data_IF_580065364722
#
_entry.id   IF_580065364722
#
_cell.length_a   1.000
_cell.length_b   1.000
_cell.length_c   1.000
_cell.angle_alpha   90.00
_cell.angle_beta   90.00
_cell.angle_gamma   90.00
#
_symmetry.space_group_name_H-M   'P 1'
#
loop_
_entity.id
_entity.type
_entity.pdbx_description
1 polymer ?
#
# COMPACT_ATOMS: atom_id res chain seq x y z
N UNK A 1 -9.05 9.66 -27.55
CA UNK A 1 -7.94 8.83 -26.83
C UNK A 1 -8.78 8.55 -25.61
N UNK A 2 -9.29 7.54 -24.57
CA UNK A 2 -9.69 7.34 -23.58
C UNK A 2 -8.35 7.79 -22.55
N UNK A 3 -8.80 8.85 -21.99
CA UNK A 3 -7.43 9.97 -20.90
C UNK A 3 -7.60 9.17 -19.51
N UNK A 4 -7.65 7.62 -19.25
CA UNK A 4 -7.61 6.85 -17.95
C UNK A 4 -5.85 7.53 -17.18
N UNK A 5 -6.03 7.46 -16.30
CA UNK A 5 -5.12 7.67 -15.11
C UNK A 5 -5.80 6.45 -14.29
N UNK A 6 -4.16 6.03 -13.15
CA UNK A 6 -4.54 5.62 -12.02
C UNK A 6 -3.94 6.10 -10.63
N UNK A 7 -4.00 6.47 -10.10
CA UNK A 7 -4.24 6.53 -8.44
C UNK A 7 -4.45 5.41 -7.47
N UNK A 8 -3.24 5.59 -6.35
CA UNK A 8 -4.11 4.74 -4.96
C UNK A 8 -2.95 4.83 -4.24
N UNK A 9 -3.48 4.58 -3.07
CA UNK A 9 -2.35 4.28 -1.65
C UNK A 9 -1.92 2.94 -1.14
N UNK A 10 -0.49 2.65 -0.57
CA UNK A 10 -0.33 1.13 -0.66
C UNK A 10 -0.73 0.07 -1.46
N UNK A 11 -1.57 -0.81 -0.98
CA UNK A 11 -1.36 -1.91 -2.25
C UNK A 11 -2.33 -1.05 -3.06
N UNK A 12 -3.24 -0.01 -3.16
CA UNK A 12 -3.85 0.67 -4.25
C UNK A 12 -2.81 1.37 -5.30
N UNK A 13 -1.32 1.89 -4.47
CA UNK A 13 -0.09 2.28 -5.12
C UNK A 13 0.09 1.35 -6.16
N UNK A 14 0.49 0.11 -5.36
CA UNK A 14 1.30 -1.01 -6.06
C UNK A 14 0.43 -1.09 -7.60
N UNK A 15 -1.31 -1.87 -7.24
CA UNK A 15 -2.17 -2.00 -8.16
C UNK A 15 -1.86 -1.03 -9.29
N UNK A 16 -1.68 0.50 -9.05
CA UNK A 16 -2.13 1.28 -9.78
C UNK A 16 -1.05 1.33 -10.70
N UNK A 17 0.46 0.96 -10.49
CA UNK A 17 1.97 0.15 -10.42
C UNK A 17 1.51 -0.48 -12.22
N UNK A 18 0.50 -1.66 -11.29
CA UNK A 18 0.82 -2.37 -12.24
C UNK A 18 0.03 -2.24 -13.28
N UNK A 19 -0.57 -1.08 -13.04
CA UNK A 19 -1.31 -0.92 -14.83
C UNK A 19 -0.37 -0.22 -15.75
N UNK A 20 0.79 -0.32 -15.43
CA UNK A 20 2.13 0.37 -16.19
C UNK A 20 2.70 -0.42 -17.03
N UNK A 21 2.11 -2.12 -16.96
CA UNK A 21 2.90 -3.54 -17.47
C UNK A 21 2.05 -4.66 -17.80
N UNK A 22 2.46 -5.50 -18.56
CA UNK A 22 1.35 -6.63 -18.87
C UNK A 22 -0.34 -6.46 -18.95
N UNK A 23 -0.52 -5.34 -19.39
CA UNK A 23 -2.07 -4.78 -19.76
C UNK A 23 -1.86 -4.77 -21.13
N UNK A 24 -3.45 -4.60 -21.55
CA UNK A 24 -3.70 -4.51 -23.41
C UNK A 24 -3.73 -2.78 -23.37
N UNK A 25 -3.97 -2.27 -22.72
CA UNK A 25 -3.83 -0.95 -22.66
C UNK A 25 -3.14 0.01 -21.64
N UNK A 26 -1.83 0.46 -21.00
CA UNK A 26 -1.64 1.11 -19.96
C UNK A 26 -2.27 2.38 -20.22
N UNK A 27 -2.19 2.60 -18.48
CA UNK A 27 -3.14 4.15 -18.54
C UNK A 27 -1.96 5.40 -18.95
N UNK A 28 -2.39 6.23 -18.63
CA UNK A 28 -2.18 7.36 -19.36
C UNK A 28 -0.91 8.18 -18.39
N UNK A 29 -1.19 7.82 -17.14
CA UNK A 29 -0.23 8.23 -16.10
C UNK A 29 -0.40 7.88 -14.87
N UNK A 30 0.40 7.34 -14.01
CA UNK A 30 -0.23 7.10 -12.50
C UNK A 30 0.56 8.05 -11.44
N UNK A 31 0.03 7.90 -10.39
CA UNK A 31 0.33 8.15 -8.50
C UNK A 31 0.20 7.23 -7.41
N UNK A 32 1.40 7.24 -7.88
CA UNK A 32 1.47 5.79 -6.65
C UNK A 32 1.81 6.52 -4.85
N UNK A 33 0.67 6.13 -4.08
CA UNK A 33 1.04 6.92 -2.68
C UNK A 33 1.78 6.14 -1.61
N UNK A 34 2.74 5.76 -1.06
CA UNK A 34 3.92 4.94 -0.60
C UNK A 34 3.65 3.32 -0.98
N UNK A 35 3.45 3.13 -2.27
CA UNK A 35 3.24 1.31 -2.49
C UNK A 35 3.85 0.63 -2.18
N UNK A 36 3.99 -0.47 -1.95
CA UNK A 36 4.44 -1.62 -1.45
C UNK A 36 5.35 -1.80 -3.21
N UNK A 37 6.34 -1.86 -3.02
CA UNK A 37 7.43 -2.30 -4.30
C UNK A 37 8.44 -2.71 -3.91
N UNK A 38 9.46 -2.91 -5.41
CA UNK A 38 10.70 -4.01 -4.96
C UNK A 38 10.48 -5.25 -4.41
N UNK A 39 9.60 -6.17 -4.72
CA UNK A 39 9.46 -7.29 -4.21
C UNK A 39 10.50 -8.97 -4.43
N UNK A 40 11.50 -8.05 -5.02
CA UNK A 40 12.38 -8.81 -4.97
C UNK A 40 13.48 -8.56 -4.30
N UNK A 41 13.39 -6.80 -3.14
CA UNK A 41 14.32 -6.86 -2.03
C UNK A 41 14.26 -7.72 -1.08
N UNK A 42 15.06 -8.48 -0.40
CA UNK A 42 15.43 -8.72 0.84
C UNK A 42 14.66 -8.54 1.81
N UNK A 43 14.14 -7.48 2.33
CA UNK A 43 13.53 -6.50 3.18
C UNK A 43 11.98 -7.05 3.19
N UNK A 44 11.73 -7.80 2.01
CA UNK A 44 10.25 -8.29 1.78
C UNK A 44 10.18 -9.77 3.40
N UNK A 45 11.38 -10.70 3.42
CA UNK A 45 11.68 -11.75 3.53
C UNK A 45 12.32 -11.75 4.87
N UNK A 46 13.27 -10.58 5.25
CA UNK A 46 14.22 -10.51 6.58
C UNK A 46 13.77 -9.20 7.29
N UNK A 47 12.61 -8.26 7.24
CA UNK A 47 12.32 -6.95 7.90
C UNK A 47 10.85 -7.44 8.87
N UNK A 48 11.26 -8.05 9.78
CA UNK A 48 10.40 -8.03 10.81
C UNK A 48 9.58 -7.07 11.37
N UNK A 49 8.55 -6.57 11.31
CA UNK A 49 7.80 -5.16 12.03
C UNK A 49 7.74 -4.98 13.59
N UNK A 50 8.41 -4.76 14.10
CA UNK A 50 8.66 -4.66 15.52
C UNK A 50 7.02 -3.73 16.05
N UNK A 51 6.81 -2.88 15.44
CA UNK A 51 5.31 -1.84 15.58
C UNK A 51 3.88 -2.84 15.32
N UNK A 52 4.31 -3.76 14.28
CA UNK A 52 3.22 -4.73 14.39
C UNK A 52 3.25 -5.96 15.45
N UNK A 53 4.61 -6.43 15.52
CA UNK A 53 4.64 -7.67 16.61
C UNK A 53 4.38 -7.03 17.92
N UNK A 54 5.04 -5.72 18.09
CA UNK A 54 4.15 -5.63 19.45
C UNK A 54 2.78 -5.25 20.14
N UNK A 55 1.78 -5.60 18.86
CA UNK A 55 0.23 -5.51 18.77
C UNK A 55 -0.22 -6.83 18.33
N UNK A 56 0.31 -8.09 18.45
CA UNK A 56 -0.07 -8.84 18.28
C UNK A 56 -0.28 -9.93 19.84
N UNK A 57 -1.31 -11.16 19.61
CA UNK A 57 -1.82 -11.66 20.97
C UNK A 57 -0.41 -12.91 20.95
N UNK A 58 0.00 -13.46 22.05
CA UNK A 58 0.27 -14.11 22.53
C UNK A 58 0.32 -15.85 22.26
N UNK A 59 -1.17 -15.50 22.45
CA UNK A 59 -2.23 -16.33 21.83
C UNK A 59 -2.53 -17.40 20.35
N UNK A 60 -2.23 -16.65 19.65
CA UNK A 60 -2.31 -16.94 18.70
C UNK A 60 -1.70 -17.90 17.97
N UNK A 61 -2.44 -19.08 17.63
CA UNK A 61 -1.93 -20.07 16.88
C UNK A 61 -1.92 -20.93 15.48
N UNK A 62 -0.33 -21.71 15.11
CA UNK A 62 -0.70 -22.22 13.63
C UNK A 62 -1.92 -22.60 13.43
N UNK A 63 -2.77 -23.66 14.12
CA UNK A 63 -4.03 -24.42 14.01
C UNK A 63 -5.20 -22.76 13.71
N UNK A 64 -5.25 -21.92 14.62
CA UNK A 64 -5.84 -20.55 14.42
C UNK A 64 -5.65 -19.78 13.41
N UNK A 65 -4.83 -19.24 12.84
CA UNK A 65 -3.82 -19.07 11.95
C UNK A 65 -4.73 -20.01 10.50
N UNK A 66 -4.35 -20.88 10.00
CA UNK A 66 -4.68 -21.80 8.99
C UNK A 66 -5.85 -21.79 9.01
N UNK A 67 -6.89 -21.39 9.57
CA UNK A 67 -8.44 -21.73 9.34
C UNK A 67 -8.65 -20.52 7.99
N UNK A 68 -7.64 -19.80 7.68
CA UNK A 68 -7.96 -18.94 6.22
C UNK A 68 -7.68 -19.68 5.49
N UNK A 69 -7.36 -20.91 5.38
CA UNK A 69 -7.80 -21.74 3.60
C UNK A 69 -8.85 -22.39 3.86
N UNK A 70 -9.52 -22.60 5.20
CA UNK A 70 -10.79 -23.71 5.27
C UNK A 70 -11.89 -22.38 5.39
N UNK A 71 -12.07 -20.99 5.35
CA UNK A 71 -12.92 -20.07 5.71
C UNK A 71 -13.62 -19.98 4.47
N UNK A 72 -14.75 -20.10 4.48
CA UNK A 72 -15.91 -20.33 3.28
C UNK A 72 -17.50 -19.54 4.02
N UNK A 73 -17.67 -18.99 3.37
CA UNK A 73 -17.69 -17.91 1.97
C UNK A 73 -16.44 -17.22 1.98
N UNK A 74 -15.61 -16.97 1.60
CA UNK A 74 -14.23 -16.01 1.69
C UNK A 74 -14.57 -14.76 2.13
N UNK A 75 -14.16 -14.20 3.37
CA UNK A 75 -14.22 -12.58 3.88
C UNK A 75 -13.97 -11.75 2.78
N UNK A 76 -14.87 -10.90 2.78
CA UNK A 76 -14.41 -10.09 1.44
C UNK A 76 -14.41 -8.80 2.26
N UNK A 77 -14.88 -8.38 3.72
CA UNK A 77 -15.00 -7.83 4.54
C UNK A 77 -13.34 -7.85 5.43
N UNK A 78 -12.85 -6.64 5.70
CA UNK A 78 -12.50 -6.83 7.23
C UNK A 78 -12.75 -5.34 8.20
N UNK A 79 -12.96 -4.94 9.47
CA UNK A 79 -13.12 -4.47 10.23
C UNK A 79 -11.61 -3.79 10.12
N UNK A 80 -10.75 -3.75 9.51
CA UNK A 80 -9.57 -2.80 9.78
C UNK A 80 -9.20 -2.84 8.07
N UNK A 81 -9.32 -1.47 7.69
CA UNK A 81 -8.39 -0.79 6.27
C UNK A 81 -6.74 -0.91 7.06
N UNK A 82 -5.88 -1.94 6.43
CA UNK A 82 -4.39 -1.68 6.37
C UNK A 82 -4.09 -0.10 6.62
N UNK A 83 -5.03 0.67 5.52
CA UNK A 83 -4.73 2.45 4.88
C UNK A 83 -4.96 2.86 6.38
N UNK A 84 -5.94 2.44 7.37
CA UNK A 84 -6.43 3.23 8.45
C UNK A 84 -7.44 3.79 8.15
N UNK A 85 -8.42 4.13 6.69
CA UNK A 85 -8.99 4.27 6.35
C UNK A 85 -10.45 3.68 7.11
N UNK A 86 -11.54 4.34 7.66
CA UNK A 86 -12.60 4.01 8.45
C UNK A 86 -13.87 4.14 7.42
N UNK A 87 -14.21 2.38 7.35
CA UNK A 87 -15.80 2.85 6.43
C UNK A 87 -16.60 3.56 7.17
N UNK A 88 -16.95 4.93 6.47
CA UNK A 88 -18.28 5.72 7.20
C UNK A 88 -19.34 5.50 6.59
N UNK A 89 -19.67 4.03 6.37
CA UNK A 89 -20.58 3.26 6.08
C UNK A 89 -20.74 2.18 7.13
N UNK A 90 -20.25 1.49 7.96
CA UNK A 90 -20.05 0.39 8.42
C UNK A 90 -19.49 0.61 10.25
N UNK A 91 -19.16 2.13 10.51
CA UNK A 91 -18.46 2.46 12.36
C UNK A 91 -20.13 2.86 12.58
N UNK A 92 -21.16 1.90 12.44
CA UNK A 92 -22.42 2.13 13.30
C UNK A 92 -22.09 1.38 14.92
N UNK A 93 -20.59 1.35 15.22
CA UNK A 93 -20.57 0.96 16.79
C UNK A 93 -20.73 2.68 17.47
N UNK A 94 -21.88 2.73 17.83
CA UNK A 94 -21.87 3.65 18.69
C UNK A 94 -22.53 2.99 19.77
N UNK A 95 -21.59 2.85 20.86
CA UNK A 95 -21.96 3.31 22.23
C UNK A 95 -22.97 4.73 22.51
N UNK A 96 -23.78 4.67 23.23
CA UNK A 96 -24.49 5.16 24.12
C UNK A 96 -24.42 6.48 24.28
N UNK A 97 -22.76 6.86 23.95
CA UNK A 97 -22.75 8.12 24.08
C UNK A 97 -21.77 9.01 23.47
N UNK A 98 -21.90 8.70 21.80
CA UNK A 98 -21.81 9.42 20.65
C UNK A 98 -20.28 9.50 20.52
N UNK A 99 -19.40 9.63 21.41
CA UNK A 99 -17.63 9.30 21.17
C UNK A 99 -16.89 8.97 20.24
N UNK A 100 -16.62 9.45 19.16
CA UNK A 100 -15.80 8.60 18.24
C UNK A 100 -14.68 8.16 19.12
N UNK A 101 -14.35 6.77 19.03
CA UNK A 101 -12.92 6.46 19.62
C UNK A 101 -11.73 6.99 18.14
N UNK A 102 -11.15 8.28 18.92
CA UNK A 102 -10.54 8.30 18.09
C UNK A 102 -9.13 7.08 17.65
N UNK A 103 -8.75 6.81 16.34
CA UNK A 103 -7.87 6.10 16.26
C UNK A 103 -8.12 5.21 14.82
N UNK A 104 -7.15 4.82 14.17
CA UNK A 104 -7.59 3.72 12.59
C UNK A 104 -8.40 2.52 13.09
N UNK A 105 -8.97 1.83 12.59
CA UNK A 105 -9.72 0.71 12.89
C UNK A 105 -8.82 -0.60 13.29
N UNK A 106 -8.19 -1.38 14.97
CA UNK A 106 -7.42 -1.98 15.03
C UNK A 106 -7.71 -3.33 14.62
N UNK A 107 -6.75 -4.25 14.52
CA UNK A 107 -6.97 -5.18 13.38
C UNK A 107 -7.70 -6.27 14.45
N UNK A 108 -8.36 -7.15 13.75
CA UNK A 108 -9.50 -7.97 14.72
C UNK A 108 -9.06 -9.31 15.12
N UNK A 109 -7.58 -9.64 16.04
CA UNK A 109 -7.32 -10.75 15.74
C UNK A 109 -8.10 -12.11 15.82
N UNK A 110 -9.43 -11.81 16.76
CA UNK A 110 -10.44 -13.10 16.81
C UNK A 110 -10.96 -14.04 15.68
N UNK A 111 -10.67 -12.52 14.29
CA UNK A 111 -10.81 -13.33 12.80
C UNK A 111 -9.46 -13.95 12.16
N UNK A 112 -9.46 -14.91 11.71
CA UNK A 112 -8.30 -15.68 11.06
C UNK A 112 -7.76 -15.21 10.13
N UNK A 113 -8.17 -14.26 9.38
CA UNK A 113 -8.15 -13.86 8.07
C UNK A 113 -7.00 -12.69 8.73
N UNK A 114 -7.18 -11.87 9.35
CA UNK A 114 -6.70 -10.46 9.97
C UNK A 114 -5.44 -10.99 10.66
N UNK A 115 -5.65 -11.79 11.81
CA UNK A 115 -4.69 -12.53 12.38
C UNK A 115 -3.54 -13.36 11.43
N UNK A 116 -3.84 -13.92 10.82
CA UNK A 116 -3.01 -15.05 9.26
C UNK A 116 -2.42 -13.41 8.36
N UNK A 117 -2.85 -12.08 8.12
CA UNK A 117 -2.09 -11.13 7.14
C UNK A 117 -1.45 -10.40 8.35
N UNK A 118 -1.94 -10.12 9.40
CA UNK A 118 -0.66 -9.41 11.07
C UNK A 118 0.49 -9.91 11.42
N UNK A 119 0.28 -11.19 11.28
CA UNK A 119 1.19 -12.15 12.08
C UNK A 119 2.41 -12.18 10.96
N UNK A 120 2.19 -12.50 9.54
CA UNK A 120 2.99 -12.97 8.81
C UNK A 120 3.75 -11.66 8.16
N UNK A 121 2.89 -10.41 8.17
CA UNK A 121 3.69 -8.99 7.92
C UNK A 121 4.35 -8.55 9.18
N UNK A 122 4.05 -8.85 10.48
CA UNK A 122 4.90 -8.52 11.70
C UNK A 122 5.98 -9.35 11.55
N UNK A 123 6.20 -10.34 11.11
CA UNK A 123 7.52 -11.60 11.16
C UNK A 123 8.41 -11.65 9.85
N UNK A 124 7.88 -10.67 8.62
CA UNK A 124 8.29 -10.05 7.14
C UNK A 124 7.94 -11.76 6.55
N UNK A 125 6.96 -12.84 6.64
CA UNK A 125 7.26 -13.61 5.74
C UNK A 125 5.49 -14.18 5.15
N UNK A 126 5.32 -12.47 5.14
CA UNK A 126 4.08 -12.83 4.33
C UNK A 126 4.23 -12.67 2.82
N UNK A 127 5.05 -12.63 1.78
CA UNK A 127 5.07 -12.80 0.44
C UNK A 127 5.07 -14.76 -0.03
N UNK A 128 6.20 -15.13 1.56
CA UNK A 128 6.29 -17.16 1.68
C UNK A 128 4.88 -17.28 1.70
N UNK A 129 3.69 -16.60 2.46
CA UNK A 129 2.82 -17.54 3.11
C UNK A 129 1.48 -17.20 2.15
N UNK A 130 1.48 -16.41 1.31
CA UNK A 130 0.88 -16.08 -0.01
C UNK A 130 1.19 -16.05 -1.10
N UNK A 131 2.02 -16.28 -2.22
CA UNK A 131 3.23 -16.39 -2.85
C UNK A 131 4.39 -17.28 -2.93
N UNK A 132 4.29 -18.31 -2.40
CA UNK A 132 5.33 -19.35 -1.72
C UNK A 132 6.57 -19.63 -2.94
N UNK A 133 5.58 -19.80 -4.50
CA UNK A 133 6.50 -20.24 -5.56
C UNK A 133 6.68 -19.87 -6.62
N UNK A 134 6.06 -18.49 -6.60
CA UNK A 134 5.58 -17.62 -7.40
C UNK A 134 7.14 -16.58 -7.98
N UNK A 135 6.85 -15.81 -9.21
CA UNK A 135 7.89 -15.41 -9.81
C UNK A 135 7.19 -13.79 -9.24
N UNK A 136 8.10 -13.09 -8.84
CA UNK A 136 7.77 -11.90 -8.21
C UNK A 136 7.37 -10.94 -9.16
N UNK A 137 8.41 -11.02 -10.71
CA UNK A 137 8.43 -10.47 -11.82
C UNK A 137 6.84 -10.12 -12.20
N UNK A 138 5.92 -11.22 -11.92
CA UNK A 138 4.89 -11.14 -12.23
C UNK A 138 3.56 -10.23 -11.74
N UNK A 139 4.13 -9.56 -10.32
CA UNK A 139 3.12 -8.16 -10.09
C UNK A 139 4.63 -6.87 -9.73
N UNK A 140 5.54 -6.98 -9.51
CA UNK A 140 6.64 -5.99 -8.98
C UNK A 140 6.93 -5.16 -10.57
N UNK A 141 6.55 -4.32 -9.91
CA UNK A 141 6.74 -2.99 -11.11
C UNK A 141 7.94 -2.30 -11.44
N UNK A 142 9.16 -2.73 -10.32
CA UNK A 142 10.43 -2.54 -10.69
C UNK A 142 10.98 -3.01 -11.21
N UNK A 143 10.62 -4.96 -11.81
CA UNK A 143 11.10 -5.74 -12.94
C UNK A 143 10.49 -5.46 -14.12
N UNK A 144 9.30 -4.84 -14.33
CA UNK A 144 8.73 -4.59 -15.45
C UNK A 144 9.05 -3.13 -16.11
N UNK A 145 9.74 -2.12 -15.36
CA UNK A 145 9.70 -0.64 -15.83
C UNK A 145 10.45 -1.07 -17.76
N UNK A 146 10.28 -0.33 -18.24
CA UNK A 146 10.41 -0.42 -19.94
C UNK A 146 10.18 1.48 -19.94
N UNK A 147 10.66 1.66 -21.56
CA UNK A 147 10.49 3.34 -21.91
C UNK A 147 9.37 3.78 -22.02
N UNK A 148 8.00 2.32 -22.50
CA UNK A 148 6.91 2.41 -22.65
C UNK A 148 6.01 2.56 -21.38
N UNK A 149 6.26 2.47 -20.19
CA UNK A 149 5.73 2.75 -18.54
C UNK A 149 5.35 3.86 -18.90
N UNK A 150 4.33 3.87 -18.27
CA UNK A 150 3.41 5.20 -17.84
C UNK A 150 4.17 6.17 -17.26
N UNK A 151 3.78 7.66 -17.52
CA UNK A 151 4.57 8.92 -16.51
C UNK A 151 4.09 8.28 -15.12
N UNK A 152 4.95 8.69 -14.15
CA UNK A 152 4.71 7.99 -12.39
C UNK A 152 4.87 9.31 -11.84
N UNK A 153 4.23 8.99 -10.88
CA UNK A 153 4.77 10.09 -9.57
C UNK A 153 4.81 9.48 -8.25
N UNK A 154 5.29 9.58 -7.59
CA UNK A 154 5.47 8.59 -6.76
C UNK A 154 5.71 10.14 -5.29
N UNK A 155 4.24 9.63 -4.29
CA UNK A 155 4.18 10.55 -2.96
C UNK A 155 4.41 9.36 -1.47
N UNK A 156 5.50 9.40 -0.68
CA UNK A 156 6.34 8.53 -0.05
C UNK A 156 6.39 9.41 1.38
N UNK A 157 6.37 8.74 2.70
CA UNK A 157 6.53 9.53 3.88
C UNK A 157 7.89 9.11 4.57
N UNK A 158 8.96 10.38 5.34
CA UNK A 158 9.62 9.68 5.36
C UNK A 158 9.89 9.01 6.98
N UNK A 159 9.04 8.60 7.32
CA UNK A 159 8.67 8.14 8.73
C UNK A 159 8.12 6.72 8.14
N UNK A 160 8.04 6.85 6.95
CA UNK A 160 7.12 4.85 6.78
C UNK A 160 7.82 3.70 7.11
N UNK A 161 7.58 3.12 8.40
CA UNK A 161 8.34 1.74 9.17
C UNK A 161 7.70 0.52 8.16
N UNK A 162 6.99 0.48 7.94
CA UNK A 162 5.68 -0.35 6.77
C UNK A 162 6.51 -0.86 5.81
N UNK A 163 6.46 0.26 4.54
CA UNK A 163 6.94 0.42 3.77
C UNK A 163 8.09 1.30 3.47
N UNK A 164 9.66 0.45 3.83
CA UNK A 164 10.56 1.61 3.58
C UNK A 164 10.80 2.61 2.35
N UNK A 165 10.66 3.75 2.42
CA UNK A 165 11.00 4.65 1.53
C UNK A 165 12.24 4.66 0.57
N UNK A 166 13.49 3.98 1.34
CA UNK A 166 14.36 3.07 0.05
C UNK A 166 13.51 2.39 -1.20
N UNK A 167 12.67 1.59 -1.18
CA UNK A 167 12.13 0.38 -2.11
C UNK A 167 11.67 2.14 -3.16
N UNK A 168 10.63 2.76 -2.77
CA UNK A 168 10.32 3.92 -3.71
C UNK A 168 11.19 4.76 -4.15
N UNK A 169 12.61 4.90 -3.29
CA UNK A 169 13.63 5.42 -3.70
C UNK A 169 14.33 5.10 -5.06
N UNK A 170 14.25 3.45 -4.96
CA UNK A 170 14.74 2.63 -6.10
C UNK A 170 13.88 2.50 -7.35
N UNK A 171 12.48 2.35 -7.04
CA UNK A 171 11.30 2.33 -8.09
C UNK A 171 11.47 3.82 -8.92
N UNK A 172 11.98 4.93 -8.28
CA UNK A 172 11.85 6.42 -8.65
C UNK A 172 13.68 6.39 -9.27
N UNK A 173 14.35 5.34 -8.68
CA UNK A 173 15.57 5.63 -9.91
C UNK A 173 15.74 4.73 -11.23
N UNK A 174 15.09 3.09 -11.21
CA UNK A 174 14.82 2.59 -12.33
C UNK A 174 13.64 3.64 -13.08
N UNK A 175 12.78 4.15 -12.58
CA UNK A 175 12.02 5.14 -14.08
C UNK A 175 13.04 5.74 -14.42
N UNK A 176 13.76 6.62 -14.19
CA UNK A 176 14.49 7.70 -14.33
C UNK A 176 15.58 6.78 -15.57
N UNK A 177 16.27 5.95 -15.18
CA UNK A 177 17.00 5.20 -15.73
C UNK A 177 16.71 4.49 -17.17
N UNK A 178 15.00 4.22 -17.01
CA UNK A 178 14.48 3.69 -18.27
C UNK A 178 14.01 4.79 -19.39
N UNK A 179 14.14 6.48 -18.46
CA UNK A 179 13.73 7.46 -19.14
C UNK A 179 11.93 7.87 -19.37
N UNK A 180 11.58 7.48 -18.53
CA UNK A 180 10.15 7.27 -18.32
C UNK A 180 9.90 9.04 -17.20
N UNK A 181 9.05 9.41 -18.06
CA UNK A 181 8.47 10.99 -17.16
C UNK A 181 7.98 10.80 -15.68
N UNK A 182 9.04 10.80 -14.70
CA UNK A 182 8.42 10.57 -13.26
C UNK A 182 8.92 11.63 -12.09
N UNK A 183 8.63 11.67 -11.18
CA UNK A 183 8.57 12.84 -10.27
C UNK A 183 8.64 11.94 -8.64
N UNK A 184 8.96 12.37 -8.14
CA UNK A 184 8.69 11.99 -6.32
C UNK A 184 8.98 12.56 -5.07
N UNK A 185 7.86 12.87 -4.37
CA UNK A 185 7.93 14.09 -3.21
C UNK A 185 7.66 13.08 -2.08
N UNK A 186 8.79 13.13 -1.34
CA UNK A 186 8.86 12.75 -0.01
C UNK A 186 8.23 13.40 1.50
N UNK A 187 7.58 13.57 2.25
CA UNK A 187 6.98 13.85 3.17
C UNK A 187 7.28 13.90 4.51
N UNK A 188 7.77 14.92 4.99
CA UNK A 188 8.50 14.90 5.98
C UNK A 188 7.89 14.83 7.44
N UNK A 189 7.97 13.76 8.38
CA UNK A 189 7.46 13.51 9.47
C UNK A 189 6.30 12.77 9.40
N UNK A 190 5.76 12.19 8.23
CA UNK A 190 4.70 11.63 7.52
C UNK A 190 5.28 9.87 7.46
N UNK A 191 4.13 8.73 7.69
CA UNK A 191 4.29 7.33 8.05
C UNK A 191 3.01 6.41 7.09
N UNK A 192 3.14 5.06 6.83
CA UNK A 192 2.45 4.83 6.15
C UNK A 192 1.31 5.15 5.81
N UNK A 193 0.11 5.51 6.79
CA UNK A 193 -0.99 5.55 6.61
C UNK A 193 -1.66 7.55 6.22
N UNK A 194 -0.36 7.65 6.13
CA UNK A 194 -0.57 9.75 6.34
C UNK A 194 -1.95 10.11 5.42
N UNK A 195 -2.15 9.54 4.37
CA UNK A 195 -3.58 9.68 3.14
C UNK A 195 -4.95 10.23 3.69
N UNK A 196 -4.58 8.89 5.01
CA UNK A 196 -5.90 8.91 5.32
C UNK A 196 -5.88 10.04 6.66
N UNK A 197 -4.92 10.88 7.24
CA UNK A 197 -4.63 11.57 8.54
C UNK A 197 -4.90 13.10 8.37
N UNK A 198 -4.34 13.00 6.91
CA UNK A 198 -3.87 14.64 6.38
C UNK A 198 -4.67 15.38 6.50
N UNK A 199 -4.78 16.54 6.97
CA UNK A 199 -5.83 17.48 6.94
C UNK A 199 -6.15 19.03 5.35
N UNK A 200 -6.87 19.20 5.01
CA UNK A 200 -7.03 19.95 4.02
C UNK A 200 -5.91 21.63 4.56
N UNK A 201 -5.19 21.74 3.81
CA UNK A 201 -4.20 22.40 4.08
C UNK A 201 -3.12 22.74 5.11
N UNK A 202 -2.91 21.17 4.98
CA UNK A 202 -1.75 21.06 6.13
C UNK A 202 -0.63 21.22 4.91
N UNK A 203 0.36 20.67 5.55
CA UNK A 203 2.19 20.75 4.63
C UNK A 203 1.96 19.28 4.08
N UNK A 204 1.20 18.37 4.31
CA UNK A 204 0.96 17.07 3.90
C UNK A 204 0.19 17.10 2.74
N UNK A 205 -0.84 17.62 3.30
CA UNK A 205 -1.81 17.56 2.24
C UNK A 205 -1.42 17.92 0.79
N UNK A 206 -0.79 19.73 1.08
CA UNK A 206 0.25 20.37 -0.21
C UNK A 206 1.21 20.06 -0.74
N UNK A 207 2.10 19.05 -0.37
CA UNK A 207 2.75 18.17 -0.88
C UNK A 207 2.22 17.10 -1.88
N UNK A 208 1.37 16.22 -1.38
CA UNK A 208 1.11 15.19 -1.91
C UNK A 208 0.31 15.67 -3.00
N UNK A 209 -0.19 16.90 -3.32
CA UNK A 209 -1.10 17.65 -4.73
C UNK A 209 0.10 17.57 -5.75
N UNK A 210 1.29 18.02 -5.80
CA UNK A 210 2.02 17.66 -6.36
C UNK A 210 1.94 16.41 -7.07
N UNK A 211 1.50 15.17 -6.82
CA UNK A 211 1.41 14.02 -7.83
C UNK A 211 0.15 14.36 -8.53
N UNK A 212 -1.23 14.83 -8.06
CA UNK A 212 -2.40 15.17 -9.05
C UNK A 212 -1.82 16.24 -9.76
N UNK A 213 -1.29 17.39 -9.72
CA UNK A 213 -0.77 18.26 -10.47
C UNK A 213 0.14 17.99 -11.58
N UNK A 214 0.91 16.57 -10.98
CA UNK A 214 1.64 15.87 -12.42
C UNK A 214 0.56 14.95 -13.47
N UNK A 215 -0.23 14.60 -12.54
CA UNK A 215 -1.21 13.56 -13.15
C UNK A 215 -2.13 14.41 -14.93
N UNK A 216 -2.61 15.96 -13.69
CA UNK A 216 -3.28 17.12 -14.68
C UNK A 216 -2.45 17.31 -15.61
N UNK A 217 -1.33 17.29 -15.44
CA UNK A 217 -0.37 17.91 -16.90
C UNK A 217 -0.10 16.47 -17.77
N UNK A 218 0.27 15.86 -17.37
CA UNK A 218 -0.41 14.85 -18.56
C UNK A 218 -1.46 14.88 -19.32
N UNK A 219 -2.56 14.47 -18.29
CA UNK A 219 -4.04 14.54 -18.99
C UNK A 219 -4.16 16.00 -20.00
N UNK A 220 -3.53 16.67 -20.15
CA UNK A 220 -4.21 17.83 -20.39
C UNK A 220 -3.04 18.02 -22.03
N UNK A 221 -1.95 17.06 -21.89
CA UNK A 221 -1.04 16.99 -23.94
C UNK A 221 -1.95 15.77 -23.61
#
# INVERSE_FOLDING_TARGET
MEKVVAFGTSSGGTLALCLGFDVPKPVKAILSLYGAVDFSNPLWKNNPLPELKAILPDTLTSDFLNRVYTEFPVPTDSFVSLEGQTDLSTSSQSNDQGERKEGPPKPNFSLPRDAFAFTHLANGTILDAIYPKGDVKSFDPLLNLSPSFPPTYIVHGMEDTMVPIELNKRLYAGLQENGVECGMIEVPGEGHTFAAKMEVGSRTWDLQREGFEFLDSVLRR
#
